data_IF_826365015918
#
_entry.id   IF_826365015918
#
_cell.length_a   1.000
_cell.length_b   1.000
_cell.length_c   1.000
_cell.angle_alpha   90.00
_cell.angle_beta   90.00
_cell.angle_gamma   90.00
#
_symmetry.space_group_name_H-M   'P 1'
#
loop_
_entity.id
_entity.type
_entity.pdbx_description
1 polymer ?
#
# COMPACT_ATOMS: atom_id res chain seq x y z
N UNK A 1 -5.83 17.99 -2.89
CA UNK A 1 -6.60 16.57 -2.71
C UNK A 1 -7.65 17.16 -2.21
N UNK A 2 -8.40 16.45 -2.15
CA UNK A 2 -10.21 16.94 -1.51
C UNK A 2 -10.01 16.93 0.14
N UNK A 3 -10.31 17.43 1.16
CA UNK A 3 -11.21 17.26 2.32
C UNK A 3 -11.78 15.94 2.33
N UNK A 4 -11.88 15.45 3.68
CA UNK A 4 -12.48 14.42 3.87
C UNK A 4 -12.59 13.62 5.57
N UNK A 5 -12.96 12.40 5.56
CA UNK A 5 -13.26 11.77 7.04
C UNK A 5 -12.03 11.77 7.05
N UNK A 6 -11.77 11.80 8.67
CA UNK A 6 -10.28 11.16 9.22
C UNK A 6 -10.25 9.44 9.11
N UNK A 7 -9.08 9.40 8.73
CA UNK A 7 -8.95 7.60 8.78
C UNK A 7 -8.38 7.43 10.10
N UNK A 8 -8.50 6.06 9.82
CA UNK A 8 -7.70 5.44 11.79
C UNK A 8 -7.39 4.23 11.56
N UNK A 9 -6.76 3.46 12.46
CA UNK A 9 -6.85 1.95 12.63
C UNK A 9 -8.23 1.11 12.68
N UNK A 10 -8.29 0.09 11.79
CA UNK A 10 -9.43 -0.48 11.41
C UNK A 10 -10.77 0.23 10.73
N UNK A 11 -10.07 1.15 10.08
CA UNK A 11 -11.27 1.92 8.81
C UNK A 11 -11.11 0.84 7.70
N UNK A 12 -12.28 0.97 7.10
CA UNK A 12 -12.21 0.08 6.00
C UNK A 12 -11.11 0.00 4.46
N UNK A 13 -10.98 -0.71 3.94
CA UNK A 13 -9.70 -0.18 2.65
C UNK A 13 -10.56 -1.06 1.93
N UNK A 14 -10.30 -0.57 0.23
CA UNK A 14 -10.76 -1.30 -1.28
C UNK A 14 -10.30 -2.81 -1.07
N UNK A 15 -9.16 -3.07 -0.99
CA UNK A 15 -8.72 -4.32 -0.95
C UNK A 15 -9.31 -5.44 0.24
N UNK A 16 -9.57 -6.47 -0.62
CA UNK A 16 -10.77 -7.69 0.70
C UNK A 16 -9.88 -8.00 1.83
N UNK A 17 -8.50 -8.31 1.48
CA UNK A 17 -7.74 -9.02 2.87
C UNK A 17 -6.27 -8.57 3.20
N UNK A 18 -6.33 -7.79 4.54
CA UNK A 18 -7.67 -7.48 5.26
C UNK A 18 -8.33 -6.53 4.70
N UNK A 19 -9.76 -6.51 5.04
CA UNK A 19 -10.53 -5.54 4.58
C UNK A 19 -10.31 -4.22 5.17
N UNK A 20 -9.70 -3.90 5.96
CA UNK A 20 -9.11 -2.89 7.22
C UNK A 20 -7.69 -2.10 7.33
N UNK A 21 -7.39 -0.91 7.97
CA UNK A 21 -6.26 -0.30 7.91
C UNK A 21 -5.99 -1.22 9.35
N UNK A 22 -4.61 -1.92 8.88
CA UNK A 22 -3.74 -2.77 10.27
C UNK A 22 -2.66 -3.42 9.08
N UNK A 23 -1.59 -3.78 10.19
CA UNK A 23 -1.54 -3.62 11.09
C UNK A 23 -0.85 -2.54 11.82
N UNK A 24 -0.47 -1.28 11.35
CA UNK A 24 0.04 -0.02 11.58
C UNK A 24 -0.21 0.35 13.08
N UNK A 25 0.56 0.51 13.72
CA UNK A 25 -0.13 0.69 15.30
C UNK A 25 -0.93 2.05 15.34
N UNK A 26 -0.85 3.36 14.15
CA UNK A 26 -1.65 4.63 14.17
C UNK A 26 -1.46 5.61 15.23
N UNK A 27 -1.57 6.19 15.54
CA UNK A 27 -0.81 7.70 16.10
C UNK A 27 -0.97 7.26 17.43
N UNK A 28 0.27 7.34 18.33
CA UNK A 28 0.70 7.02 20.14
C UNK A 28 -0.45 7.68 20.57
N UNK A 29 -0.68 8.97 20.35
CA UNK A 29 -1.46 10.14 21.30
C UNK A 29 -2.41 10.84 20.52
N UNK A 30 -3.04 10.82 19.16
CA UNK A 30 -4.01 11.02 18.71
C UNK A 30 -5.32 10.37 18.29
N UNK A 31 -5.91 10.23 19.35
CA UNK A 31 -7.42 9.44 19.04
C UNK A 31 -8.00 10.55 18.07
N UNK A 32 -9.07 9.71 17.17
CA UNK A 32 -10.24 9.92 16.15
C UNK A 32 -11.33 9.07 16.84
N UNK A 33 -12.18 9.72 17.28
CA UNK A 33 -13.56 8.74 17.61
C UNK A 33 -12.96 7.24 18.31
N UNK A 34 -12.07 7.51 19.40
CA UNK A 34 -11.47 6.70 20.43
C UNK A 34 -10.60 5.82 19.63
N UNK A 35 -9.82 5.88 18.61
CA UNK A 35 -9.45 5.25 17.83
C UNK A 35 -7.75 5.79 17.49
N UNK A 36 -6.64 4.70 17.27
CA UNK A 36 -5.38 6.18 16.92
C UNK A 36 -5.58 6.86 15.43
N UNK A 37 -5.60 7.59 14.98
CA UNK A 37 -5.21 8.06 13.68
C UNK A 37 -4.37 7.63 12.55
N UNK A 38 -4.78 7.19 11.48
CA UNK A 38 -3.90 6.90 10.64
C UNK A 38 -3.02 8.12 9.71
N UNK A 39 -1.57 7.71 10.04
CA UNK A 39 -0.68 8.58 9.20
C UNK A 39 0.27 8.13 8.04
N UNK A 40 0.09 8.55 6.76
CA UNK A 40 0.41 9.00 5.67
C UNK A 40 2.13 8.83 5.28
N UNK A 41 2.27 8.47 4.77
CA UNK A 41 4.44 9.03 4.35
C UNK A 41 4.99 10.53 3.91
N UNK A 42 5.79 11.13 4.43
CA UNK A 42 5.83 12.30 4.04
C UNK A 42 6.10 12.03 2.70
N UNK A 43 5.30 13.82 1.79
CA UNK A 43 5.58 13.82 0.56
C UNK A 43 6.41 13.24 -0.60
N UNK A 44 8.04 13.95 0.33
CA UNK A 44 9.28 13.86 -0.15
C UNK A 44 9.36 12.06 -0.61
N UNK A 45 8.99 10.97 -0.24
CA UNK A 45 8.84 9.58 -0.09
C UNK A 45 8.00 9.26 -0.98
N UNK A 46 7.18 9.78 -1.86
CA UNK A 46 5.97 9.63 -2.76
C UNK A 46 6.24 9.19 -4.34
N UNK A 47 7.13 10.05 -4.52
CA UNK A 47 7.67 9.98 -6.11
C UNK A 47 8.33 8.83 -6.26
N UNK A 48 9.63 8.31 -5.23
CA UNK A 48 10.58 7.65 -5.23
C UNK A 48 9.43 6.16 -5.04
N UNK A 49 8.80 5.88 -4.42
CA UNK A 49 7.77 4.81 -4.13
C UNK A 49 7.03 4.78 -5.16
N UNK A 50 6.30 5.55 -5.70
CA UNK A 50 5.59 5.17 -7.24
C UNK A 50 6.45 5.10 -8.20
N UNK A 51 7.71 5.09 -8.68
CA UNK A 51 8.40 5.10 -9.36
C UNK A 51 8.94 3.76 -8.88
N UNK A 52 9.50 3.07 -7.90
CA UNK A 52 9.90 2.16 -7.33
C UNK A 52 8.51 0.52 -7.53
N UNK A 53 7.78 1.27 -7.60
CA UNK A 53 6.59 0.13 -7.46
C UNK A 53 6.12 0.37 -9.49
N UNK A 54 6.21 1.02 -10.05
CA UNK A 54 5.95 0.86 -11.66
C UNK A 54 6.64 0.04 -11.89
N UNK A 55 7.73 0.03 -11.84
CA UNK A 55 9.08 -0.95 -12.03
C UNK A 55 8.72 -2.19 -11.60
N UNK A 56 8.64 -2.19 -10.34
CA UNK A 56 8.38 -3.70 -9.87
C UNK A 56 7.11 -4.71 -10.70
N UNK A 57 5.87 -3.90 -10.85
CA UNK A 57 4.27 -4.39 -10.96
C UNK A 57 4.53 -4.28 -12.13
N UNK A 58 5.36 -3.39 -13.33
CA UNK A 58 5.77 -3.83 -14.53
C UNK A 58 6.64 -4.82 -15.29
N UNK A 59 7.62 -4.87 -14.43
CA UNK A 59 8.41 -6.24 -14.44
C UNK A 59 7.32 -7.52 -14.38
N UNK A 60 6.98 -7.66 -13.15
CA UNK A 60 5.76 -8.85 -12.66
C UNK A 60 4.59 -9.24 -13.58
N UNK A 61 4.23 -8.19 -14.14
CA UNK A 61 3.12 -8.06 -15.24
C UNK A 61 3.94 -9.02 -17.01
N UNK A 62 5.20 -8.50 -17.17
CA UNK A 62 5.81 -9.25 -18.21
C UNK A 62 6.30 -10.65 -17.78
N UNK A 63 6.45 -11.11 -16.96
CA UNK A 63 6.81 -12.54 -16.17
C UNK A 63 5.17 -13.17 -16.35
N UNK A 64 4.27 -12.65 -15.81
CA UNK A 64 3.20 -13.40 -15.90
C UNK A 64 3.19 -13.76 -17.33
N UNK A 65 3.07 -13.10 -17.96
CA UNK A 65 2.80 -13.07 -19.57
C UNK A 65 3.62 -13.81 -20.18
N UNK A 66 4.81 -13.86 -19.78
CA UNK A 66 5.82 -14.82 -20.23
C UNK A 66 5.37 -16.42 -19.95
N UNK A 67 4.50 -16.40 -18.74
CA UNK A 67 4.35 -17.66 -18.31
C UNK A 67 3.20 -17.98 -18.95
N UNK A 68 2.63 -17.20 -19.00
CA UNK A 68 0.75 -17.79 -20.08
C UNK A 68 1.64 -17.97 -21.64
N UNK A 69 2.41 -17.53 -22.21
CA UNK A 69 2.95 -17.23 -23.05
C UNK A 69 3.59 -19.10 -23.63
N UNK A 70 4.16 -19.11 -22.64
CA UNK A 70 5.06 -20.80 -22.37
C UNK A 70 3.84 -21.62 -22.08
N UNK A 71 2.98 -21.39 -21.59
CA UNK A 71 1.66 -22.79 -21.35
C UNK A 71 1.54 -23.92 -22.46
N UNK A 72 1.26 -24.81 -22.03
CA UNK A 72 1.78 -26.08 -22.40
C UNK A 72 3.32 -26.70 -23.15
N UNK A 73 3.76 -25.51 -23.54
CA UNK A 73 5.34 -25.86 -23.80
C UNK A 73 6.07 -26.40 -23.01
N UNK A 74 7.44 -27.87 -23.02
CA UNK A 74 8.18 -27.73 -22.66
C UNK A 74 8.97 -26.93 -21.16
N UNK A 75 8.78 -25.74 -22.13
CA UNK A 75 9.36 -24.60 -21.25
C UNK A 75 8.45 -23.85 -20.05
N UNK A 76 7.54 -24.32 -19.66
CA UNK A 76 6.44 -23.70 -19.10
C UNK A 76 6.89 -23.85 -17.38
N UNK A 77 7.60 -24.83 -17.14
CA UNK A 77 8.34 -24.84 -15.58
C UNK A 77 9.50 -23.80 -15.48
N UNK A 78 9.91 -23.47 -16.28
CA UNK A 78 11.21 -22.69 -16.37
C UNK A 78 10.97 -21.73 -16.22
N UNK A 79 9.93 -20.78 -17.34
CA UNK A 79 9.55 -19.74 -16.99
C UNK A 79 8.16 -19.57 -15.82
N UNK A 80 7.30 -20.30 -15.18
CA UNK A 80 6.92 -20.06 -13.83
C UNK A 80 8.23 -20.10 -12.70
N UNK A 81 9.41 -20.46 -12.88
CA UNK A 81 10.14 -20.78 -11.89
C UNK A 81 10.75 -19.47 -11.92
N UNK A 82 10.87 -18.25 -12.87
CA UNK A 82 11.26 -17.35 -13.11
C UNK A 82 10.72 -15.66 -12.71
N UNK A 83 9.31 -16.32 -13.02
CA UNK A 83 7.62 -15.23 -12.66
C UNK A 83 7.85 -15.38 -11.16
N UNK A 84 8.09 -16.63 -10.50
CA UNK A 84 8.03 -16.43 -9.08
C UNK A 84 9.10 -15.90 -8.20
N UNK A 85 10.63 -16.38 -8.94
CA UNK A 85 11.22 -15.80 -8.44
C UNK A 85 11.33 -13.93 -8.48
N UNK A 86 11.06 -13.33 -9.74
CA UNK A 86 11.15 -12.15 -10.12
C UNK A 86 10.26 -11.34 -8.61
N UNK A 87 8.76 -11.90 -8.47
CA UNK A 87 7.51 -11.79 -7.73
C UNK A 87 8.14 -11.61 -6.23
N UNK A 88 8.78 -13.35 -5.88
CA UNK A 88 9.98 -12.82 -4.70
C UNK A 88 10.70 -11.83 -4.62
N UNK A 89 11.55 -11.28 -5.42
CA UNK A 89 12.57 -10.32 -5.20
C UNK A 89 11.98 -9.17 -5.43
N UNK A 90 10.77 -9.02 -6.32
CA UNK A 90 10.32 -7.56 -5.96
C UNK A 90 9.10 -7.08 -5.29
N UNK A 91 8.62 -8.05 -4.27
CA UNK A 91 7.84 -7.96 -2.80
C UNK A 91 9.03 -7.74 -1.74
N UNK A 92 10.26 -8.58 -1.93
CA UNK A 92 11.32 -7.89 -0.90
C UNK A 92 11.69 -6.60 -0.80
N UNK A 93 12.70 -6.01 -2.47
CA UNK A 93 12.98 -4.73 -2.42
C UNK A 93 11.94 -3.72 -1.73
N UNK A 94 10.52 -4.17 -2.66
CA UNK A 94 9.61 -3.05 -2.40
C UNK A 94 9.49 -3.10 -0.98
N UNK A 95 9.11 -3.97 0.17
CA UNK A 95 8.64 -4.06 1.45
C UNK A 95 9.82 -3.76 2.13
N UNK A 96 11.19 -3.19 1.84
CA UNK A 96 12.15 -2.76 1.99
C UNK A 96 12.41 -0.79 2.08
N UNK A 97 11.87 -0.79 1.10
CA UNK A 97 11.65 0.51 0.45
C UNK A 97 10.38 1.25 1.51
N UNK A 98 9.32 0.80 1.35
CA UNK A 98 8.19 1.19 2.03
C UNK A 98 8.69 1.04 3.69
N UNK A 99 9.39 0.06 4.46
CA UNK A 99 9.56 0.56 5.28
C UNK A 99 10.43 0.93 5.60
N UNK A 100 11.90 1.85 4.77
CA UNK A 100 12.25 2.67 5.06
C UNK A 100 11.64 3.98 4.76
N UNK A 101 10.83 4.32 3.93
CA UNK A 101 10.00 5.33 3.50
C UNK A 101 9.03 5.68 4.62
N UNK A 102 8.75 4.82 5.12
CA UNK A 102 7.18 4.73 6.39
C UNK A 102 7.91 5.83 7.40
N UNK A 103 9.26 5.91 7.70
CA UNK A 103 9.85 6.88 9.07
C UNK A 103 8.59 7.12 10.27
N UNK A 104 8.05 6.04 10.57
CA UNK A 104 6.96 6.41 11.71
C UNK A 104 5.60 6.43 11.23
N UNK A 105 5.06 6.30 10.20
CA UNK A 105 3.88 6.66 9.25
C UNK A 105 3.22 5.43 9.34
N UNK A 106 2.21 4.82 9.20
CA UNK A 106 1.48 3.79 9.34
C UNK A 106 1.45 2.48 8.49
N UNK A 107 1.58 1.59 7.93
CA UNK A 107 2.07 0.12 7.16
C UNK A 107 0.74 -0.18 7.24
N UNK A 108 -0.44 -0.56 6.56
CA UNK A 108 -1.23 -1.56 6.06
C UNK A 108 -0.26 -2.96 5.37
N UNK A 109 -0.92 -3.60 5.60
CA UNK A 109 -0.58 -5.17 5.71
C UNK A 109 -1.56 -5.62 4.75
N UNK A 110 -1.49 -5.74 3.39
CA UNK A 110 -2.57 -6.03 2.56
C UNK A 110 -1.62 -7.77 2.07
N UNK A 111 -2.91 -8.76 2.02
CA UNK A 111 -2.59 -10.30 2.23
C UNK A 111 -3.34 -10.23 0.72
N UNK A 112 -4.36 -9.29 -0.06
CA UNK A 112 -4.80 -9.89 -1.31
C UNK A 112 -3.95 -10.51 -2.07
N UNK A 113 -4.02 -11.51 -2.45
CA UNK A 113 -3.08 -12.47 -3.82
C UNK A 113 -2.84 -12.05 -4.69
N UNK A 114 -1.65 -12.23 -5.33
CA UNK A 114 -1.40 -12.16 -6.78
C UNK A 114 -0.93 -13.29 -7.34
N UNK A 115 -1.69 -14.41 -7.61
CA UNK A 115 -1.72 -15.64 -7.24
C UNK A 115 -0.54 -15.93 -5.95
N UNK A 116 0.43 -16.21 -6.24
CA UNK A 116 1.30 -15.61 -5.44
C UNK A 116 2.53 -14.95 -5.54
N UNK A 117 3.00 -13.99 -5.07
CA UNK A 117 2.82 -13.73 -3.43
C UNK A 117 1.47 -12.37 -3.07
N UNK A 118 1.41 -12.11 -1.74
CA UNK A 118 0.47 -11.26 -1.54
C UNK A 118 0.82 -9.66 -1.97
N UNK A 119 0.35 -8.97 -2.22
CA UNK A 119 0.43 -7.65 -2.65
C UNK A 119 1.14 -6.87 -1.27
N UNK A 120 1.64 -7.22 -0.35
CA UNK A 120 2.52 -6.82 0.67
C UNK A 120 1.96 -5.62 1.42
N UNK A 121 3.32 -5.06 2.46
CA UNK A 121 2.99 -3.86 2.79
C UNK A 121 2.74 -2.76 2.00
N UNK A 122 1.92 -1.48 2.58
CA UNK A 122 1.38 -0.63 1.33
C UNK A 122 1.03 0.44 2.96
N UNK A 123 1.58 1.95 1.94
CA UNK A 123 1.56 2.97 2.87
C UNK A 123 0.60 4.09 2.16
N UNK A 124 0.05 5.21 3.06
CA UNK A 124 -0.75 6.04 2.08
C UNK A 124 0.39 7.05 1.63
N UNK A 125 0.16 7.08 0.31
CA UNK A 125 0.85 8.58 -0.52
C UNK A 125 -0.19 9.53 -0.79
N UNK A 126 -1.34 9.87 -0.67
CA UNK A 126 -1.98 10.58 -1.05
C UNK A 126 -2.76 11.63 0.37
N UNK A 127 -2.11 11.59 1.67
CA UNK A 127 -2.28 12.34 3.11
C UNK A 127 -2.27 13.50 3.18
N UNK A 128 -3.14 14.11 4.08
CA UNK A 128 -2.92 15.97 4.09
C UNK A 128 -2.13 16.44 3.67
N UNK A 129 -2.06 17.62 2.80
CA UNK A 129 -0.71 18.53 2.83
C UNK A 129 -0.70 19.91 3.88
N UNK A 130 -2.03 19.62 4.71
CA UNK A 130 -2.11 21.10 5.63
C UNK A 130 -2.62 20.52 6.78
N UNK A 131 -2.51 18.97 7.17
CA UNK A 131 -2.64 18.38 8.27
C UNK A 131 -2.11 17.18 9.07
N UNK A 132 -0.95 17.28 9.77
CA UNK A 132 0.17 16.67 10.13
C UNK A 132 -0.43 16.13 11.69
N UNK A 133 -0.04 14.42 11.89
CA UNK A 133 -0.35 14.20 12.63
C UNK A 133 1.03 13.08 13.10
N UNK A 134 1.30 13.85 14.38
CA UNK A 134 3.04 13.57 15.14
C UNK A 134 4.05 13.70 13.68
N UNK A 135 3.86 14.99 12.82
CA UNK A 135 4.62 15.33 11.94
C UNK A 135 4.37 14.43 10.50
N UNK A 136 3.15 14.10 10.55
CA UNK A 136 3.08 12.48 9.07
C UNK A 136 1.99 13.17 8.77
N UNK A 137 1.84 12.93 7.65
CA UNK A 137 0.57 13.50 6.97
C UNK A 137 -0.79 12.89 7.48
N UNK A 138 -2.25 13.52 7.53
CA UNK A 138 -2.76 12.95 8.43
C UNK A 138 -3.61 12.08 6.94
N UNK A 139 -4.36 11.16 7.29
CA UNK A 139 -5.26 10.25 6.48
C UNK A 139 -6.71 10.26 6.41
N UNK A 140 -7.17 10.13 5.40
CA UNK A 140 -8.76 10.39 4.90
C UNK A 140 -8.88 9.00 4.37
N UNK A 141 -10.19 9.32 4.11
CA UNK A 141 -11.25 8.32 3.32
C UNK A 141 -11.32 8.98 1.99
N UNK A 142 -10.70 7.89 0.95
CA UNK A 142 -10.32 8.24 -0.41
C UNK A 142 -8.94 8.42 -0.81
N UNK A 143 -7.62 8.18 0.43
CA UNK A 143 -6.45 8.63 0.41
C UNK A 143 -6.14 7.01 0.12
N UNK A 144 -4.86 6.65 -1.09
CA UNK A 144 -4.31 6.40 -1.81
C UNK A 144 -2.96 5.05 -0.48
N UNK A 145 -3.72 3.83 -1.07
CA UNK A 145 -2.49 3.15 -0.29
C UNK A 145 -1.40 2.77 -1.26
N UNK A 146 -0.44 2.71 -1.45
CA UNK A 146 0.90 2.31 -2.28
C UNK A 146 1.14 0.65 -1.34
N UNK A 147 0.76 -0.10 -2.54
CA UNK A 147 1.00 -1.26 -2.03
C UNK A 147 2.45 -1.88 -2.67
N UNK A 148 2.81 -2.69 -1.68
CA UNK A 148 4.28 -3.02 -2.72
C UNK A 148 4.60 -3.41 -3.75
N UNK A 149 3.53 -4.99 -4.02
CA UNK A 149 3.81 -5.12 -5.67
C UNK A 149 1.93 -5.44 -6.35
N UNK A 150 1.36 -4.61 -5.32
CA UNK A 150 -0.26 -4.79 -6.42
C UNK A 150 -0.21 -4.05 -7.41
N UNK A 151 -0.77 -4.70 -8.66
CA UNK A 151 -1.03 -4.12 -9.75
C UNK A 151 -1.90 -3.00 -10.21
N UNK A 152 -2.66 -2.36 -8.97
CA UNK A 152 -3.11 -1.26 -9.11
C UNK A 152 -3.55 -0.85 -7.34
N UNK A 153 -3.76 0.54 -7.45
CA UNK A 153 -3.40 1.16 -6.17
C UNK A 153 -4.90 0.79 -5.41
N UNK A 154 -4.49 0.26 -3.75
CA UNK A 154 -6.06 0.41 -2.67
C UNK A 154 -5.87 1.73 -1.92
N UNK A 155 -7.39 1.72 -1.85
CA UNK A 155 -7.77 3.16 -1.14
C UNK A 155 -8.63 2.88 0.48
N UNK A 156 -8.15 3.83 0.89
CA UNK A 156 -9.35 4.16 2.11
C UNK A 156 -10.52 4.20 1.53
N UNK A 157 -11.78 2.99 2.20
CA UNK A 157 -12.67 3.14 1.74
C UNK A 157 -13.92 3.93 2.77
N UNK A 158 -13.28 3.68 4.32
CA UNK A 158 -13.91 4.50 5.52
C UNK A 158 -13.05 5.85 5.95
N UNK A 159 -13.67 6.78 6.54
CA UNK A 159 -13.01 7.47 7.82
C UNK A 159 -14.40 7.70 9.07
N UNK A 160 -13.82 8.47 10.19
CA UNK A 160 -15.11 9.04 10.91
C UNK A 160 -15.79 10.50 10.32
N UNK A 161 -16.79 10.15 10.45
CA UNK A 161 -17.46 11.42 9.26
C UNK A 161 -17.77 12.42 10.58
N UNK A 162 -17.53 12.74 11.21
CA UNK A 162 -17.54 13.55 12.67
C UNK A 162 -16.23 14.38 12.80
N UNK A 163 -15.16 13.99 12.10
CA UNK A 163 -13.61 14.41 11.97
C UNK A 163 -13.12 14.42 10.36
N UNK A 164 -13.20 15.60 10.16
CA UNK A 164 -13.10 16.21 8.81
C UNK A 164 -11.84 16.75 8.58
N UNK A 165 -10.42 16.29 7.64
CA UNK A 165 -8.65 16.61 8.11
C UNK A 165 -9.33 17.25 6.62
N UNK A 166 -8.61 18.44 6.05
CA UNK A 166 -8.19 19.39 4.73
C UNK A 166 -7.35 19.03 3.96
N UNK A 167 -7.47 19.41 3.06
CA UNK A 167 -6.88 19.23 1.53
C UNK A 167 -5.20 18.87 2.15
#
# INVERSE_FOLDING_TARGET
>A
MPQGPAARVTDTVMHPLPPILSPGPGSPNTLIGFLPAWRGVMLAAVGALQAAQTIATTAIQVAEAATLAAAGTPGAPAALAAEQTLKASSLASMTSAITAAAAGADIHACMTPLPVPPHGPGVVITGSTTVSINFLPASRQGDTILEAVAPAPNSISMGLPTVIIGG
#
